data_IF_434220914494
#
_entry.id   IF_434220914494
#
_cell.length_a   1.000
_cell.length_b   1.000
_cell.length_c   1.000
_cell.angle_alpha   90.00
_cell.angle_beta   90.00
_cell.angle_gamma   90.00
#
_symmetry.space_group_name_H-M   'P 1'
#
loop_
_entity.id
_entity.type
_entity.pdbx_description
1 polymer ?
#
# COMPACT_ATOMS: atom_id res chain seq x y z
N UNK A 1 -9.53 12.67 -1.07
CA UNK A 1 -9.43 11.28 -1.72
C UNK A 1 -9.12 10.82 -2.74
N UNK A 2 -9.51 11.82 -3.53
CA UNK A 2 -9.83 11.32 -4.95
C UNK A 2 -8.56 11.71 -6.00
N UNK A 3 -7.81 12.73 -5.43
CA UNK A 3 -6.04 13.02 -5.75
C UNK A 3 -5.29 11.97 -5.62
N UNK A 4 -5.62 11.19 -4.03
CA UNK A 4 -4.27 9.92 -3.44
C UNK A 4 -5.00 9.10 -4.87
N UNK A 5 -5.87 8.56 -4.99
CA UNK A 5 -5.96 7.43 -5.70
C UNK A 5 -5.61 7.80 -7.46
N UNK A 6 -5.55 9.03 -8.03
CA UNK A 6 -5.68 9.41 -8.99
C UNK A 6 -3.80 9.28 -9.29
N UNK A 7 -3.21 9.74 -8.00
CA UNK A 7 -1.85 9.60 -8.26
C UNK A 7 -0.74 8.41 -7.97
N UNK A 8 -1.84 7.30 -7.44
CA UNK A 8 -1.33 6.12 -7.38
C UNK A 8 -1.74 4.78 -8.37
N UNK A 9 -2.87 5.64 -9.05
CA UNK A 9 -3.13 4.92 -10.51
C UNK A 9 -2.12 5.08 -11.48
N UNK A 10 -1.71 6.50 -11.13
CA UNK A 10 -0.63 6.93 -12.84
C UNK A 10 0.78 6.48 -12.32
N UNK A 11 0.94 6.43 -11.09
CA UNK A 11 2.66 5.68 -11.12
C UNK A 11 2.71 4.09 -11.29
N UNK A 12 1.37 3.63 -11.30
CA UNK A 12 1.56 2.29 -11.85
C UNK A 12 1.43 2.48 -13.20
N UNK A 13 1.02 3.17 -14.56
CA UNK A 13 0.70 3.58 -15.80
C UNK A 13 2.30 3.71 -15.85
N UNK A 14 3.02 4.75 -14.93
CA UNK A 14 4.50 5.02 -15.49
C UNK A 14 5.42 3.75 -15.20
N UNK A 15 5.64 2.68 -14.50
CA UNK A 15 6.32 1.40 -14.37
C UNK A 15 6.09 0.93 -15.48
N UNK A 16 4.99 0.94 -16.35
CA UNK A 16 4.23 -0.23 -17.33
C UNK A 16 5.06 0.36 -18.60
N UNK A 17 5.08 2.14 -19.05
CA UNK A 17 5.60 2.32 -20.22
C UNK A 17 7.59 1.91 -20.52
N UNK A 18 7.85 1.29 -19.44
CA UNK A 18 9.50 1.39 -19.53
C UNK A 18 9.66 0.80 -20.22
N UNK A 19 8.99 -0.75 -20.22
CA UNK A 19 9.63 -2.01 -20.79
C UNK A 19 9.97 -1.97 -22.50
N UNK A 20 9.83 -0.90 -23.37
CA UNK A 20 9.61 -1.19 -24.90
C UNK A 20 11.10 -0.89 -25.38
N UNK A 21 11.89 -1.07 -25.55
CA UNK A 21 13.11 -1.17 -26.01
C UNK A 21 13.85 -2.31 -26.29
N UNK A 22 13.87 -2.93 -27.59
CA UNK A 22 14.51 -4.29 -27.67
C UNK A 22 15.73 -3.81 -28.34
N UNK A 23 16.22 -4.87 -27.21
CA UNK A 23 17.60 -5.05 -27.29
C UNK A 23 17.73 -6.80 -27.57
N UNK A 24 17.78 -7.04 -28.84
CA UNK A 24 18.42 -8.51 -29.00
C UNK A 24 19.66 -9.02 -28.79
N UNK A 25 19.55 -8.73 -27.11
CA UNK A 25 20.54 -9.89 -26.38
C UNK A 25 19.90 -11.17 -26.60
N UNK A 26 20.53 -12.52 -26.58
CA UNK A 26 19.84 -13.54 -25.88
C UNK A 26 19.33 -13.08 -24.34
N UNK A 27 18.12 -13.25 -24.93
CA UNK A 27 17.61 -12.44 -23.60
C UNK A 27 17.17 -13.31 -22.21
N UNK A 28 17.70 -13.18 -21.45
CA UNK A 28 18.17 -14.33 -20.45
C UNK A 28 16.62 -14.17 -19.72
N UNK A 29 15.53 -13.26 -20.37
CA UNK A 29 14.55 -13.11 -19.99
C UNK A 29 13.57 -13.96 -21.24
N UNK A 30 14.23 -14.70 -22.25
CA UNK A 30 13.63 -14.94 -23.16
C UNK A 30 13.27 -16.68 -22.65
N UNK A 31 10.89 -16.41 -22.65
CA UNK A 31 10.75 -17.07 -21.71
C UNK A 31 9.80 -18.06 -22.88
N UNK A 32 10.77 -18.72 -23.69
CA UNK A 32 11.06 -19.83 -24.45
C UNK A 32 10.26 -21.18 -23.90
N UNK A 33 10.10 -22.32 -23.92
CA UNK A 33 9.55 -23.13 -23.43
C UNK A 33 11.63 -24.07 -23.21
N UNK A 34 11.65 -25.05 -22.82
CA UNK A 34 12.79 -26.37 -23.70
C UNK A 34 11.83 -26.99 -24.67
N UNK A 35 12.53 -26.78 -25.66
CA UNK A 35 12.12 -27.71 -26.40
C UNK A 35 13.29 -28.93 -27.23
N UNK A 36 12.50 -30.11 -27.61
CA UNK A 36 11.57 -31.35 -26.48
C UNK A 36 11.59 -31.00 -25.28
N UNK A 37 10.58 -31.37 -24.48
CA UNK A 37 10.02 -31.27 -23.49
C UNK A 37 10.71 -32.97 -22.69
N UNK A 38 11.54 -32.67 -21.98
CA UNK A 38 12.45 -34.29 -21.43
C UNK A 38 11.08 -34.74 -20.81
N UNK A 39 11.20 -36.41 -21.05
CA UNK A 39 10.29 -37.51 -20.49
C UNK A 39 10.35 -37.18 -19.08
N UNK A 40 10.96 -37.55 -18.75
CA UNK A 40 11.47 -37.47 -16.99
C UNK A 40 10.87 -35.92 -16.28
N UNK A 41 10.26 -35.22 -17.00
CA UNK A 41 9.77 -33.61 -16.54
C UNK A 41 8.51 -33.83 -15.78
N UNK A 42 8.26 -33.33 -14.36
CA UNK A 42 7.02 -33.62 -13.89
C UNK A 42 5.93 -32.12 -14.38
N UNK A 43 5.05 -32.60 -14.09
CA UNK A 43 3.96 -31.39 -14.47
C UNK A 43 4.42 -30.21 -14.25
N UNK A 44 4.81 -30.30 -12.63
CA UNK A 44 4.74 -28.89 -11.88
C UNK A 44 5.89 -28.43 -11.97
N UNK A 45 7.12 -28.94 -12.37
CA UNK A 45 7.97 -28.77 -12.89
C UNK A 45 7.66 -27.73 -14.69
N UNK A 46 6.89 -28.27 -15.86
CA UNK A 46 6.32 -28.04 -16.82
C UNK A 46 5.52 -26.63 -16.45
N UNK A 47 4.65 -26.71 -16.14
CA UNK A 47 4.26 -25.53 -15.25
C UNK A 47 5.08 -24.49 -14.94
N UNK A 48 6.01 -24.66 -13.63
CA UNK A 48 7.29 -23.73 -13.10
C UNK A 48 8.20 -22.93 -14.69
N UNK A 49 8.50 -23.94 -15.46
CA UNK A 49 9.02 -23.44 -16.34
C UNK A 49 8.38 -22.36 -17.46
N UNK A 50 7.07 -22.92 -18.05
CA UNK A 50 6.46 -22.06 -18.67
C UNK A 50 5.47 -20.79 -17.71
N UNK A 51 5.78 -20.58 -16.55
CA UNK A 51 5.18 -19.36 -15.92
C UNK A 51 6.27 -17.84 -16.70
N UNK A 52 5.26 -16.98 -16.97
CA UNK A 52 6.00 -15.94 -18.23
C UNK A 52 6.15 -14.86 -16.93
N UNK A 53 7.35 -14.07 -16.59
CA UNK A 53 7.59 -13.04 -15.75
C UNK A 53 6.22 -11.71 -16.59
N UNK A 54 6.12 -12.03 -17.48
CA UNK A 54 5.43 -10.81 -17.79
C UNK A 54 4.10 -10.71 -18.06
N UNK A 55 3.75 -11.78 -17.68
CA UNK A 55 2.44 -12.51 -17.08
C UNK A 55 2.35 -12.16 -15.75
N UNK A 56 3.43 -12.32 -15.29
CA UNK A 56 3.33 -12.38 -13.20
C UNK A 56 3.63 -10.99 -13.41
N UNK A 57 3.75 -9.70 -13.61
CA UNK A 57 3.50 -8.10 -13.63
C UNK A 57 2.53 -7.73 -14.30
N UNK A 58 1.87 -8.18 -15.35
CA UNK A 58 0.48 -8.07 -15.56
C UNK A 58 -0.31 -8.55 -13.96
N UNK A 59 -0.31 -9.81 -13.80
CA UNK A 59 -1.35 -10.24 -12.71
C UNK A 59 -0.87 -9.24 -11.39
N UNK A 60 0.13 -8.50 -11.19
CA UNK A 60 1.22 -7.93 -9.95
C UNK A 60 0.60 -6.39 -9.77
N UNK A 61 -0.23 -6.29 -11.04
CA UNK A 61 -0.56 -4.57 -11.84
C UNK A 61 -2.25 -4.40 -10.57
N UNK A 62 -2.58 -5.92 -10.71
CA UNK A 62 -4.19 -5.99 -9.60
C UNK A 62 -4.19 -6.03 -8.41
N UNK A 63 -4.30 -4.71 -7.39
CA UNK A 63 -4.00 -4.50 -5.75
C UNK A 63 -5.18 -5.61 -5.25
N UNK A 64 -4.70 -6.92 -5.56
CA UNK A 64 -5.39 -8.25 -5.05
C UNK A 64 -4.01 -8.66 -4.17
N UNK A 65 -3.98 -9.04 -2.79
CA UNK A 65 -2.94 -9.08 -1.78
C UNK A 65 -2.34 -10.70 -2.07
N UNK A 66 -1.40 -11.29 -2.00
CA UNK A 66 -0.92 -12.86 -2.20
C UNK A 66 -1.14 -13.09 -3.88
N UNK A 67 -1.95 -12.19 -5.14
CA UNK A 67 -1.69 -12.71 -6.31
C UNK A 67 -0.66 -13.17 -7.13
N UNK A 68 0.60 -12.33 -6.67
CA UNK A 68 1.47 -13.00 -7.39
C UNK A 68 2.17 -13.81 -6.86
N UNK A 69 2.22 -14.41 -5.55
CA UNK A 69 2.44 -15.91 -4.86
C UNK A 69 1.52 -16.80 -5.61
N UNK A 70 -0.15 -16.22 -5.57
CA UNK A 70 -0.44 -17.76 -6.21
C UNK A 70 -0.09 -17.97 -7.82
N UNK A 71 -0.02 -17.21 -8.12
CA UNK A 71 1.06 -16.98 -9.64
C UNK A 71 2.04 -17.92 -10.04
N UNK A 72 2.88 -17.65 -8.78
CA UNK A 72 4.18 -18.29 -8.42
C UNK A 72 4.11 -20.34 -7.92
N UNK A 73 2.57 -20.04 -7.87
CA UNK A 73 2.57 -21.49 -7.61
C UNK A 73 2.09 -22.23 -5.75
N UNK A 74 2.83 -20.99 -5.27
CA UNK A 74 2.77 -20.66 -3.86
C UNK A 74 1.46 -20.93 -2.77
N UNK A 75 0.71 -21.57 -2.93
CA UNK A 75 -0.90 -21.24 -2.65
C UNK A 75 -0.91 -20.99 -1.20
N UNK A 76 -0.54 -21.39 -0.67
CA UNK A 76 -0.04 -21.17 1.01
C UNK A 76 -0.15 -19.82 1.10
N UNK A 77 1.18 -19.69 0.90
CA UNK A 77 1.77 -18.37 0.92
C UNK A 77 0.81 -16.97 0.46
N UNK A 78 0.17 -17.35 -0.93
CA UNK A 78 -0.60 -16.81 -1.22
C UNK A 78 -1.94 -16.34 -0.38
N UNK A 79 -2.43 -17.65 0.39
CA UNK A 79 -3.88 -17.64 1.27
C UNK A 79 -3.35 -16.26 2.34
N UNK A 80 -1.93 -16.60 2.70
CA UNK A 80 -1.69 -15.78 4.15
C UNK A 80 -1.82 -14.23 3.88
N UNK A 81 -1.08 -14.24 2.66
CA UNK A 81 -0.81 -12.66 2.47
C UNK A 81 -2.63 -12.01 1.86
N UNK A 82 -3.17 -13.00 1.82
CA UNK A 82 -4.29 -12.88 1.04
C UNK A 82 -5.17 -12.11 2.91
N UNK A 83 -5.02 -13.13 3.72
CA UNK A 83 -5.87 -12.95 4.91
C UNK A 83 -5.07 -11.91 5.95
N UNK A 84 -3.65 -11.29 5.31
CA UNK A 84 -2.85 -10.26 6.48
C UNK A 84 -3.60 -8.98 5.44
N UNK A 85 -3.24 -9.09 4.37
CA UNK A 85 -3.92 -7.66 3.58
C UNK A 85 -6.03 -7.91 3.81
N UNK A 86 -6.32 -8.64 3.90
CA UNK A 86 -7.72 -8.41 4.42
C UNK A 86 -7.50 -7.72 5.56
N UNK A 87 -6.94 -8.03 7.15
CA UNK A 87 -6.87 -7.87 8.01
C UNK A 87 -6.24 -6.48 8.23
N UNK A 88 -5.64 -5.77 6.90
CA UNK A 88 -5.54 -4.33 6.90
C UNK A 88 -6.70 -3.64 6.35
N UNK A 89 -7.45 -4.29 5.77
CA UNK A 89 -8.21 -3.30 5.39
C UNK A 89 -9.47 -3.59 6.41
N UNK A 90 -9.77 -4.09 7.36
CA UNK A 90 -10.78 -4.42 7.97
C UNK A 90 -9.90 -3.39 9.11
N UNK A 91 -8.72 -3.51 9.48
CA UNK A 91 -8.43 -1.83 9.95
C UNK A 91 -8.58 -0.70 9.94
N UNK A 92 -8.43 -0.40 8.72
CA UNK A 92 -8.81 0.97 7.33
C UNK A 92 -10.39 0.86 7.72
N UNK A 93 -11.03 0.00 7.35
CA UNK A 93 -12.36 0.88 7.48
C UNK A 93 -12.94 0.43 9.23
N UNK A 94 -12.35 -0.06 10.43
CA UNK A 94 -12.98 -0.29 11.74
C UNK A 94 -12.30 1.36 12.03
N UNK A 95 -11.21 1.21 11.66
CA UNK A 95 -10.81 2.92 11.58
C UNK A 95 -11.44 4.15 11.86
N UNK A 96 -11.76 4.40 10.36
CA UNK A 96 -12.33 4.82 9.32
C UNK A 96 -13.81 4.98 10.36
N UNK A 97 -14.77 3.95 10.65
CA UNK A 97 -15.77 4.07 11.34
C UNK A 97 -15.45 4.39 13.07
N UNK A 98 -14.68 4.88 13.72
CA UNK A 98 -14.07 5.01 14.44
C UNK A 98 -14.15 6.23 14.55
N UNK A 99 -13.66 6.71 13.64
CA UNK A 99 -13.41 8.41 13.58
C UNK A 99 -14.32 9.62 13.71
N UNK A 100 -14.68 10.27 15.23
CA UNK A 100 -15.53 11.11 15.74
C UNK A 100 -15.53 12.64 15.03
N UNK A 101 -16.28 13.39 14.34
CA UNK A 101 -16.44 14.73 13.91
C UNK A 101 -15.32 15.58 15.20
N UNK A 102 -14.83 16.25 14.79
CA UNK A 102 -13.56 17.11 15.53
C UNK A 102 -14.52 17.76 16.16
N UNK A 103 -14.62 17.63 17.60
CA UNK A 103 -15.52 19.12 18.20
C UNK A 103 -14.53 20.41 18.93
N UNK A 104 -14.73 21.10 19.11
CA UNK A 104 -14.24 22.26 19.85
C UNK A 104 -14.26 21.31 21.15
N UNK A 105 -13.26 21.84 22.25
CA UNK A 105 -12.73 21.86 23.61
C UNK A 105 -13.42 22.57 24.55
N UNK A 106 -13.94 21.96 25.90
CA UNK A 106 -14.81 22.93 26.65
C UNK A 106 -13.63 24.09 26.96
N UNK A 107 -14.70 25.10 27.23
CA UNK A 107 -14.35 26.65 27.15
C UNK A 107 -14.85 27.40 28.53
N UNK A 108 -13.76 28.42 28.97
CA UNK A 108 -14.85 29.67 29.72
C UNK A 108 -15.39 30.33 29.09
N UNK A 109 -16.83 30.69 28.33
CA UNK A 109 -17.69 31.67 27.80
C UNK A 109 -16.92 33.34 27.81
N UNK A 110 -15.92 33.57 29.37
CA UNK A 110 -15.62 34.73 29.29
C UNK A 110 -13.97 35.42 28.86
N UNK A 111 -13.58 33.94 28.79
CA UNK A 111 -11.83 33.36 27.96
C UNK A 111 -11.58 33.24 26.44
N UNK A 112 -12.93 33.37 25.78
CA UNK A 112 -12.98 32.85 24.22
C UNK A 112 -13.50 33.90 23.67
N UNK A 113 -12.78 34.03 22.16
CA UNK A 113 -13.44 34.76 20.96
C UNK A 113 -13.95 33.91 19.91
N UNK A 114 -14.64 33.83 18.97
CA UNK A 114 -15.77 32.98 18.43
C UNK A 114 -15.69 33.92 17.42
N UNK A 115 -14.88 33.86 15.64
CA UNK A 115 -15.16 34.47 14.82
C UNK A 115 -16.05 34.14 13.82
N UNK A 116 -16.80 33.79 12.93
CA UNK A 116 -17.79 33.37 12.19
C UNK A 116 -18.27 32.22 12.73
N UNK A 117 -18.87 32.12 13.69
CA UNK A 117 -19.58 31.11 14.35
C UNK A 117 -20.64 30.80 13.32
N UNK A 118 -20.95 29.18 13.81
CA UNK A 118 -21.35 28.05 12.65
C UNK A 118 -21.44 28.15 11.28
N UNK A 119 -20.07 28.50 10.90
CA UNK A 119 -19.74 28.72 9.33
C UNK A 119 -18.41 27.59 9.42
N UNK A 120 -18.00 27.35 7.91
CA UNK A 120 -16.95 26.64 7.99
C UNK A 120 -16.00 26.97 8.44
N UNK A 121 -15.63 28.26 8.26
CA UNK A 121 -14.50 29.36 8.58
C UNK A 121 -14.51 29.58 9.77
N UNK A 122 -15.15 29.07 10.85
CA UNK A 122 -15.11 29.27 12.28
C UNK A 122 -13.47 29.24 13.00
N UNK A 123 -13.54 30.29 13.34
CA UNK A 123 -11.93 30.20 14.65
C UNK A 123 -12.38 30.87 15.23
N UNK A 124 -11.54 29.93 16.63
CA UNK A 124 -11.62 30.49 17.58
C UNK A 124 -10.74 30.48 18.82
N UNK A 125 -10.72 30.93 19.56
CA UNK A 125 -8.93 32.36 20.32
C UNK A 125 -9.14 32.05 21.41
N UNK A 126 -8.39 31.93 22.22
CA UNK A 126 -8.25 31.88 24.00
C UNK A 126 -7.79 32.93 24.66
N UNK A 127 -8.03 33.55 25.13
CA UNK A 127 -7.36 34.66 25.69
C UNK A 127 -6.39 34.59 26.96
N UNK A 128 -5.29 33.93 26.69
CA UNK A 128 -4.20 34.22 27.52
C UNK A 128 -3.50 35.08 28.82
N UNK A 129 -3.81 35.17 29.79
CA UNK A 129 -3.16 36.61 30.66
C UNK A 129 -1.54 36.39 30.52
N UNK A 130 -1.12 37.88 30.19
CA UNK A 130 0.38 38.09 30.02
C UNK A 130 1.24 38.31 30.96
N UNK A 131 0.41 39.32 31.50
CA UNK A 131 0.90 40.64 32.15
C UNK A 131 -0.25 41.99 33.31
N UNK A 132 0.08 42.14 33.63
CA UNK A 132 -1.24 42.78 34.89
C UNK A 132 -0.57 43.87 34.83
N UNK A 133 -0.82 45.38 34.70
CA UNK A 133 -0.66 46.89 35.07
C UNK A 133 -1.37 47.60 35.58
N UNK A 134 -0.98 47.48 37.17
CA UNK A 134 -2.48 47.62 38.04
C UNK A 134 -3.55 46.54 37.73
N UNK A 135 -5.04 47.58 37.39
CA UNK A 135 -6.51 46.65 37.49
C UNK A 135 -6.50 46.16 35.75
N UNK A 136 -5.36 46.40 35.01
CA UNK A 136 -5.71 45.84 33.84
C UNK A 136 -4.58 44.93 33.63
N UNK A 137 -5.36 44.01 32.83
CA UNK A 137 -5.04 42.33 32.35
C UNK A 137 -4.58 42.78 31.32
N UNK A 138 -3.28 42.27 30.82
CA UNK A 138 -3.18 41.97 29.18
C UNK A 138 -3.37 40.81 28.50
N UNK A 139 -4.17 40.47 27.31
CA UNK A 139 -4.23 38.94 27.32
C UNK A 139 -3.83 39.29 25.36
N UNK A 140 -2.49 37.84 25.58
CA UNK A 140 -2.33 37.26 24.30
C UNK A 140 -3.66 36.76 23.71
N UNK A 141 -3.97 36.17 22.07
CA UNK A 141 -4.95 35.66 21.66
C UNK A 141 -4.16 34.48 21.17
N UNK A 142 -4.75 33.35 21.76
CA UNK A 142 -4.17 31.92 21.40
C UNK A 142 -4.91 31.19 20.53
N UNK A 143 -4.77 31.07 19.23
CA UNK A 143 -5.79 30.40 18.39
C UNK A 143 -5.77 28.54 18.76
N UNK A 144 -7.06 28.37 18.88
CA UNK A 144 -7.60 27.32 19.24
C UNK A 144 -8.05 26.26 18.38
N UNK A 145 -7.78 25.06 18.22
CA UNK A 145 -8.29 24.12 16.92
C UNK A 145 -9.37 22.90 17.50
N UNK A 146 -9.57 22.31 16.41
CA UNK A 146 -10.90 21.31 16.90
C UNK A 146 -9.86 19.75 17.48
N UNK A 147 -10.66 19.37 18.38
CA UNK A 147 -9.62 18.35 18.82
C UNK A 147 -10.23 17.11 18.48
N UNK A 148 -9.62 16.13 17.46
CA UNK A 148 -10.61 15.03 17.24
C UNK A 148 -10.36 13.79 18.37
N UNK A 149 -10.58 12.81 18.92
CA UNK A 149 -10.27 11.48 19.51
C UNK A 149 -9.74 10.37 18.00
N UNK A 150 -8.61 11.26 18.56
CA UNK A 150 -7.66 10.13 17.37
C UNK A 150 -7.43 8.70 17.37
N UNK A 151 -8.70 7.95 18.38
CA UNK A 151 -8.60 6.58 18.28
C UNK A 151 -8.78 5.78 16.86
N UNK A 152 -9.31 6.03 16.07
CA UNK A 152 -9.66 5.72 14.53
C UNK A 152 -8.24 5.97 13.39
N UNK A 153 -8.08 7.13 13.49
CA UNK A 153 -6.52 7.26 13.12
C UNK A 153 -5.62 6.56 12.59
N UNK A 154 -4.89 5.93 14.21
CA UNK A 154 -4.05 5.06 14.61
C UNK A 154 -3.86 3.93 13.77
N UNK A 155 -5.41 3.36 13.68
CA UNK A 155 -6.12 1.91 13.04
C UNK A 155 -6.19 2.01 11.61
N UNK A 156 -6.28 2.92 10.95
CA UNK A 156 -6.06 3.53 9.35
C UNK A 156 -5.07 3.49 9.28
N UNK A 157 -4.19 4.37 9.62
CA UNK A 157 -2.61 4.13 9.71
C UNK A 157 -1.52 2.96 9.82
N UNK A 158 -2.08 2.08 10.48
CA UNK A 158 -1.58 0.48 10.86
C UNK A 158 -2.21 -0.16 9.62
N UNK A 159 -3.26 -0.15 9.55
CA UNK A 159 -4.11 -0.67 8.04
C UNK A 159 -3.11 -0.34 6.79
N UNK A 160 -3.03 0.60 6.22
CA UNK A 160 -2.69 1.18 5.12
C UNK A 160 -1.00 0.58 5.10
N UNK A 161 -0.34 0.39 6.22
CA UNK A 161 1.39 0.34 6.42
C UNK A 161 0.97 -1.37 6.20
N UNK A 162 -0.01 -1.90 6.78
CA UNK A 162 0.14 -3.04 6.46
C UNK A 162 -0.36 -3.79 4.94
N UNK A 163 -1.23 -3.05 4.56
CA UNK A 163 -1.40 -3.54 3.14
C UNK A 163 -0.63 -2.95 2.11
N UNK A 164 0.37 -1.73 2.38
CA UNK A 164 1.93 -1.60 1.50
C UNK A 164 2.38 -2.38 1.50
N UNK A 165 3.23 -2.65 2.60
CA UNK A 165 4.13 -3.80 2.95
C UNK A 165 3.49 -5.01 2.16
N UNK A 166 2.60 -5.68 2.66
CA UNK A 166 1.86 -7.02 1.83
C UNK A 166 1.71 -6.72 0.34
N UNK A 167 2.01 -5.88 0.04
CA UNK A 167 1.96 -5.44 -1.61
C UNK A 167 3.41 -5.49 -1.83
N UNK A 168 4.47 -4.82 -1.08
CA UNK A 168 5.77 -4.65 -1.74
C UNK A 168 6.12 -5.80 -1.72
N UNK A 169 6.26 -7.29 -0.11
CA UNK A 169 6.52 -8.07 -0.04
C UNK A 169 5.51 -9.38 -1.08
N UNK A 170 4.67 -9.44 -1.48
CA UNK A 170 3.63 -10.10 -2.76
C UNK A 170 4.85 -10.21 -4.07
N UNK A 171 4.97 -8.81 -4.26
CA UNK A 171 5.40 -8.28 -5.69
C UNK A 171 7.15 -8.91 -5.45
N UNK A 172 7.98 -7.90 -5.15
CA UNK A 172 9.29 -8.61 -4.58
C UNK A 172 9.34 -10.22 -4.52
N UNK A 173 8.95 -10.83 -3.84
CA UNK A 173 8.90 -12.01 -3.54
C UNK A 173 8.42 -12.87 -4.45
N UNK A 174 7.18 -12.66 -5.09
CA UNK A 174 6.55 -13.42 -5.83
C UNK A 174 7.32 -13.83 -7.17
N UNK A 175 7.51 -12.51 -7.74
CA UNK A 175 8.69 -12.25 -9.09
C UNK A 175 9.63 -12.89 -9.05
N UNK A 176 10.62 -12.64 -7.45
CA UNK A 176 11.70 -13.73 -7.85
C UNK A 176 11.41 -15.16 -7.23
N UNK A 177 10.50 -15.20 -6.63
CA UNK A 177 10.00 -17.12 -6.93
C UNK A 177 9.79 -17.49 -8.32
N UNK A 178 9.09 -16.67 -8.74
CA UNK A 178 8.95 -16.93 -10.12
C UNK A 178 10.04 -17.15 -11.17
N UNK A 179 11.12 -16.40 -11.08
CA UNK A 179 12.67 -16.28 -11.55
C UNK A 179 13.02 -17.60 -11.02
N UNK A 180 12.93 -17.78 -9.57
CA UNK A 180 14.50 -18.73 -8.82
C UNK A 180 13.62 -20.28 -9.60
N UNK A 181 12.16 -20.79 -9.79
CA UNK A 181 12.16 -21.61 -10.01
C UNK A 181 12.01 -22.34 -11.43
N UNK A 182 11.70 -21.21 -12.06
CA UNK A 182 12.16 -21.36 -13.71
C UNK A 182 13.48 -21.44 -13.98
N UNK A 183 14.98 -21.15 -13.63
CA UNK A 183 16.39 -21.36 -13.38
C UNK A 183 16.39 -22.65 -13.36
N UNK A 184 15.77 -23.31 -11.68
CA UNK A 184 15.67 -24.88 -11.21
C UNK A 184 15.32 -25.53 -12.54
N UNK A 185 14.32 -25.30 -13.09
CA UNK A 185 13.98 -26.06 -13.87
C UNK A 185 14.93 -26.28 -15.02
N UNK A 186 14.83 -25.11 -15.75
CA UNK A 186 16.13 -24.68 -16.58
C UNK A 186 17.48 -25.54 -16.27
N UNK A 187 18.02 -25.31 -15.10
CA UNK A 187 19.47 -25.47 -14.90
C UNK A 187 19.22 -27.12 -14.72
N UNK A 188 18.45 -27.68 -14.09
CA UNK A 188 18.01 -28.90 -14.18
C UNK A 188 18.06 -30.15 -15.65
N UNK A 189 17.12 -29.75 -16.33
CA UNK A 189 17.41 -30.06 -17.76
C UNK A 189 18.00 -29.41 -19.05
N UNK A 190 18.37 -28.48 -18.81
CA UNK A 190 19.42 -27.67 -19.42
C UNK A 190 20.64 -28.38 -19.82
N UNK A 191 21.16 -29.42 -19.01
CA UNK A 191 22.44 -30.39 -18.94
C UNK A 191 22.57 -31.27 -20.25
N UNK A 192 21.31 -31.16 -20.21
CA UNK A 192 20.82 -32.88 -20.68
C UNK A 192 20.75 -32.51 -22.56
N UNK A 193 20.41 -30.93 -22.52
CA UNK A 193 20.35 -30.81 -24.23
C UNK A 193 22.05 -30.36 -25.00
N UNK A 194 23.10 -30.47 -24.40
CA UNK A 194 23.99 -30.49 -24.94
C UNK A 194 24.55 -31.87 -25.18
#
# INVERSE_FOLDING_TARGET
MKKILTCFLLAQCLTLSQTSNSITIADPLSETPLYPVPEEMTFEEYEDMNRRLSQALLWSSIPLPGITHYYAGEKKMAKRLFYVGMGGLACIIGGALSMTEPTWPDYDENLHIIHNQGTEDEKRYERVPISMEGDIIHYNLKEIYKQSDDSGGGLVALGVMVLISDFIFDRLKGLHLIEKKRNKVRYKYGKELK
#
